data_IF_288900753018
#
_entry.id   IF_288900753018
#
_cell.length_a   1.000
_cell.length_b   1.000
_cell.length_c   1.000
_cell.angle_alpha   90.00
_cell.angle_beta   90.00
_cell.angle_gamma   90.00
#
_symmetry.space_group_name_H-M   'P 1'
#
loop_
_entity.id
_entity.type
_entity.pdbx_description
1 polymer ?
#
# COMPACT_ATOMS: atom_id res chain seq x y z
N UNK A 1 18.55 7.61 5.28
CA UNK A 1 18.73 6.25 4.70
C UNK A 1 17.08 6.22 4.28
N UNK A 2 16.52 6.68 4.38
CA UNK A 2 14.91 6.44 4.08
C UNK A 2 14.28 6.12 2.33
N UNK A 3 15.59 6.68 1.32
CA UNK A 3 14.93 6.97 0.22
C UNK A 3 15.07 5.54 -0.81
N UNK A 4 15.46 4.56 -0.46
CA UNK A 4 15.77 2.96 -0.82
C UNK A 4 13.96 2.31 -0.74
N UNK A 5 13.58 2.70 0.91
CA UNK A 5 12.56 1.51 1.30
C UNK A 5 11.20 1.86 -0.02
N UNK A 6 10.92 3.39 0.32
CA UNK A 6 10.15 4.36 -0.16
C UNK A 6 10.19 3.83 -1.78
N UNK A 7 10.80 3.45 -2.14
CA UNK A 7 11.19 3.21 -3.61
C UNK A 7 10.82 1.91 -3.82
N UNK A 8 11.22 0.78 -3.48
CA UNK A 8 10.61 -0.63 -3.31
C UNK A 8 8.57 -0.34 -2.78
N UNK A 9 8.62 0.06 -1.62
CA UNK A 9 7.12 -0.28 -1.60
C UNK A 9 6.09 0.89 -2.78
N UNK A 10 6.56 1.74 -3.44
CA UNK A 10 5.98 2.41 -4.23
C UNK A 10 5.89 0.88 -5.58
N UNK A 11 7.29 0.84 -5.89
CA UNK A 11 7.06 -0.15 -7.05
C UNK A 11 5.80 -1.22 -6.49
N UNK A 12 6.15 -1.84 -5.57
CA UNK A 12 4.97 -2.82 -5.63
C UNK A 12 3.58 -2.41 -5.14
N UNK A 13 3.14 -1.37 -4.44
CA UNK A 13 2.08 -0.54 -5.03
C UNK A 13 1.33 -0.14 -6.35
N UNK A 14 2.10 0.41 -7.26
CA UNK A 14 1.84 0.54 -8.25
C UNK A 14 0.96 -0.16 -9.37
N UNK A 15 1.38 -1.51 -9.16
CA UNK A 15 0.19 -2.33 -10.28
C UNK A 15 -0.40 -2.98 -9.42
N UNK A 16 -0.67 -2.26 -7.53
CA UNK A 16 -1.78 -2.97 -7.47
C UNK A 16 -3.35 -1.49 -7.14
N UNK A 17 -2.54 -0.89 -7.38
CA UNK A 17 -3.66 0.54 -7.84
C UNK A 17 -4.98 -0.08 -7.97
N UNK A 18 -6.10 0.78 -7.60
CA UNK A 18 -6.79 0.13 -7.52
C UNK A 18 -7.93 -1.28 -7.57
N UNK A 19 -6.64 -2.05 -6.88
CA UNK A 19 -7.27 -3.78 -6.38
C UNK A 19 -7.94 -3.45 -5.30
N UNK A 20 -8.76 -4.04 -5.20
CA UNK A 20 -9.88 -4.32 -3.77
C UNK A 20 -9.21 -5.02 -2.86
N UNK A 21 -8.18 -5.93 -3.12
CA UNK A 21 -8.07 -7.47 -2.47
C UNK A 21 -6.40 -7.16 -1.72
N UNK A 22 -6.03 -6.29 -1.59
CA UNK A 22 -4.41 -5.92 -1.08
C UNK A 22 -4.48 -5.64 0.54
N UNK A 23 -3.57 -6.92 0.97
CA UNK A 23 -3.17 -6.49 2.72
C UNK A 23 -1.90 -6.14 2.86
N UNK A 24 -1.40 -5.20 3.44
CA UNK A 24 -0.73 -4.09 4.13
C UNK A 24 -0.04 -4.68 5.61
N UNK A 25 1.12 -5.64 5.30
CA UNK A 25 1.68 -5.41 7.03
C UNK A 25 2.26 -4.39 7.23
N UNK A 26 2.07 -3.67 8.47
CA UNK A 26 3.36 -2.98 9.00
C UNK A 26 4.37 -3.36 9.43
N UNK A 27 5.32 -3.19 10.04
CA UNK A 27 6.79 -3.09 11.14
C UNK A 27 6.22 -3.50 12.33
N UNK A 28 5.04 -2.81 13.21
CA UNK A 28 4.41 -3.11 14.11
C UNK A 28 3.56 -4.35 14.14
N UNK A 29 3.27 -4.78 13.18
CA UNK A 29 2.59 -6.36 13.17
C UNK A 29 0.95 -6.02 12.82
N UNK A 30 0.56 -4.78 12.25
CA UNK A 30 -0.73 -4.04 11.79
C UNK A 30 -1.00 -4.39 10.78
N UNK A 31 -2.30 -5.13 10.03
CA UNK A 31 -2.60 -5.90 8.81
C UNK A 31 -3.92 -4.54 8.89
N UNK A 32 -3.78 -4.43 7.74
CA UNK A 32 -4.54 -3.11 7.08
C UNK A 32 -4.97 -4.22 5.31
N UNK A 33 -6.24 -4.69 5.02
CA UNK A 33 -6.64 -5.20 3.80
C UNK A 33 -7.76 -4.23 3.25
N UNK A 34 -7.77 -3.93 2.35
CA UNK A 34 -8.86 -3.26 1.48
C UNK A 34 -8.29 -2.93 -0.12
N UNK A 35 -9.11 -1.90 -0.70
CA UNK A 35 -8.64 -1.25 -1.80
C UNK A 35 -7.68 0.24 -1.70
N UNK A 36 -6.75 -0.20 -2.67
CA UNK A 36 -5.84 0.96 -3.09
C UNK A 36 -6.18 2.28 -3.34
N UNK A 37 -6.55 2.78 -2.86
CA UNK A 37 -7.01 4.39 -3.56
C UNK A 37 -6.59 5.64 -3.63
N UNK A 38 -5.32 5.29 -3.14
CA UNK A 38 -4.49 6.92 -3.52
C UNK A 38 -2.94 6.85 -2.73
N UNK A 39 -1.91 6.93 -3.97
CA UNK A 39 -0.77 7.12 -3.45
C UNK A 39 -0.18 7.98 -3.83
N UNK A 40 -0.20 9.32 -2.66
CA UNK A 40 0.41 10.52 -2.49
C UNK A 40 1.78 10.55 -2.16
N UNK A 41 2.85 10.54 -3.57
CA UNK A 41 3.99 11.01 -3.23
C UNK A 41 3.97 12.52 -3.48
N UNK A 42 3.56 12.85 -1.66
CA UNK A 42 3.51 14.22 -1.67
C UNK A 42 5.10 14.81 -1.84
N UNK A 43 5.64 16.26 -1.79
CA UNK A 43 6.62 16.73 -2.34
C UNK A 43 7.56 16.33 -0.96
N UNK A 44 9.02 16.96 -1.03
CA UNK A 44 10.20 16.52 -0.28
C UNK A 44 9.55 16.93 1.05
N UNK A 45 9.04 17.34 1.95
CA UNK A 45 8.97 17.48 3.58
C UNK A 45 8.01 16.51 3.96
N UNK A 46 6.95 15.51 3.49
CA UNK A 46 5.82 15.05 4.16
C UNK A 46 6.49 13.43 3.73
N UNK A 47 5.86 13.09 4.81
CA UNK A 47 6.14 11.31 4.88
C UNK A 47 5.18 10.76 3.74
N UNK A 48 5.52 9.67 2.63
CA UNK A 48 5.32 9.24 1.88
C UNK A 48 4.14 8.07 2.46
N UNK A 49 2.94 7.89 1.90
CA UNK A 49 1.87 7.34 2.38
C UNK A 49 1.05 6.91 1.36
N UNK A 50 0.43 5.50 1.72
CA UNK A 50 -0.70 5.05 0.70
C UNK A 50 -1.70 4.74 1.43
N UNK A 51 -3.28 5.00 1.13
CA UNK A 51 -4.37 5.16 1.82
C UNK A 51 -4.84 3.85 0.62
N UNK A 52 -5.70 3.23 2.13
CA UNK A 52 -6.31 2.09 2.04
C UNK A 52 -7.91 2.10 2.42
N UNK A 53 -8.87 1.98 1.10
CA UNK A 53 -10.03 1.76 1.20
C UNK A 53 -9.89 0.57 2.00
N UNK A 54 -10.43 0.10 3.53
CA UNK A 54 -11.08 -1.21 3.89
C UNK A 54 -12.34 -1.25 3.41
N UNK A 55 -12.98 -2.96 3.63
CA UNK A 55 -14.24 -2.99 3.34
C UNK A 55 -15.45 -2.25 4.05
N UNK A 56 -15.16 -1.62 5.23
CA UNK A 56 -16.36 -0.94 5.75
C UNK A 56 -16.11 0.34 5.23
N UNK A 57 -15.65 0.57 4.42
CA UNK A 57 -15.57 1.89 3.49
C UNK A 57 -14.58 3.09 4.27
N UNK A 58 -13.92 2.84 5.13
CA UNK A 58 -12.86 3.47 6.26
C UNK A 58 -11.94 3.45 5.21
N UNK A 59 -11.01 4.77 5.48
CA UNK A 59 -9.87 4.72 4.70
C UNK A 59 -8.46 5.38 5.48
N UNK A 60 -7.97 4.38 5.44
CA UNK A 60 -6.61 4.15 6.76
C UNK A 60 -5.21 4.56 5.74
N UNK A 61 -4.83 5.69 6.39
CA UNK A 61 -3.86 6.07 5.80
C UNK A 61 -2.25 5.07 6.55
N UNK A 62 -1.17 4.48 5.65
CA UNK A 62 -0.22 3.91 5.86
C UNK A 62 0.83 4.40 5.28
N UNK A 63 2.02 5.07 6.47
CA UNK A 63 3.06 5.24 6.02
C UNK A 63 4.19 4.42 5.41
N UNK A 64 4.68 5.06 3.94
CA UNK A 64 5.32 4.38 3.78
C UNK A 64 6.48 3.26 4.47
N UNK A 65 7.24 4.08 5.19
CA UNK A 65 8.57 3.29 5.93
C UNK A 65 7.89 2.34 7.06
N UNK A 66 6.55 2.65 7.38
CA UNK A 66 6.39 1.39 8.14
C UNK A 66 5.51 -0.01 7.91
N UNK A 67 5.65 0.02 5.95
CA UNK A 67 4.93 -0.83 5.82
C UNK A 67 6.53 -1.76 5.70
N UNK A 68 5.94 -3.31 6.44
CA UNK A 68 6.67 -4.57 6.19
C UNK A 68 6.67 -5.44 4.60
N UNK A 69 5.57 -5.42 4.78
CA UNK A 69 5.07 -6.29 3.47
C UNK A 69 3.81 -6.43 3.01
N UNK A 70 3.77 -6.49 1.87
CA UNK A 70 2.90 -6.29 0.84
C UNK A 70 1.94 -7.48 0.03
N UNK A 71 0.46 -8.23 0.38
CA UNK A 71 0.10 -9.01 -0.10
C UNK A 71 -1.32 -8.90 -0.76
N UNK A 72 -0.69 -9.28 -2.37
CA UNK A 72 -2.09 -9.15 -3.23
C UNK A 72 -2.84 -10.17 -3.16
N UNK A 73 -4.00 -10.46 -2.60
CA UNK A 73 -5.20 -11.61 -2.02
C UNK A 73 -5.93 -11.51 -3.66
N UNK A 74 -6.10 -10.65 -5.02
CA UNK A 74 -6.66 -10.65 -5.81
C UNK A 74 -6.30 -11.82 -6.35
N UNK A 75 -6.81 -12.97 -7.04
CA UNK A 75 -6.52 -14.19 -7.52
C UNK A 75 -6.39 -13.80 -8.96
N UNK A 76 -5.20 -14.21 -9.26
CA UNK A 76 -4.17 -13.68 -10.32
C UNK A 76 -5.04 -14.24 -11.84
N UNK A 77 -5.70 -13.51 -12.51
CA UNK A 77 -6.17 -13.84 -13.50
C UNK A 77 -5.40 -13.67 -14.60
N UNK A 78 -5.02 -14.77 -14.64
CA UNK A 78 -4.42 -15.40 -15.69
C UNK A 78 -4.74 -15.27 -17.04
N UNK A 79 -5.07 -14.00 -17.87
CA UNK A 79 -5.24 -13.88 -19.23
C UNK A 79 -4.22 -13.80 -20.05
N UNK A 80 -4.41 -15.28 -20.68
CA UNK A 80 -3.42 -15.85 -21.04
C UNK A 80 -4.21 -15.28 -22.72
#
# INVERSE_FOLDING_TARGET
MAKVEVTKALAALQPLYGKNNVEIVTVDGHRVRGTVRSMKTTQALTTPSVKIECANGEIVKIPFPTIAEIKDHNPELSRH
#
